data_IF_205232749133
#
_entry.id   IF_205232749133
#
_cell.length_a   1.000
_cell.length_b   1.000
_cell.length_c   1.000
_cell.angle_alpha   90.00
_cell.angle_beta   90.00
_cell.angle_gamma   90.00
#
_symmetry.space_group_name_H-M   'P 1'
#
loop_
_entity.id
_entity.type
_entity.pdbx_description
1 polymer ?
#
# COMPACT_ATOMS: atom_id res chain seq x y z
N UNK A 1 18.70 -66.89 -32.22
CA UNK A 1 19.75 -65.98 -32.93
C UNK A 1 19.54 -65.07 -34.18
N UNK A 2 18.65 -63.69 -33.87
CA UNK A 2 18.68 -62.36 -34.82
C UNK A 2 18.51 -61.26 -34.14
N UNK A 3 19.66 -60.58 -34.22
CA UNK A 3 19.42 -58.92 -33.87
C UNK A 3 17.65 -58.15 -34.37
N UNK A 4 17.35 -57.21 -33.85
CA UNK A 4 17.12 -56.03 -34.13
C UNK A 4 15.24 -56.07 -33.30
N UNK A 5 14.91 -55.03 -32.63
CA UNK A 5 13.65 -54.72 -32.17
C UNK A 5 13.72 -53.10 -32.29
N UNK A 6 13.15 -52.35 -33.04
CA UNK A 6 12.87 -50.75 -32.86
C UNK A 6 11.27 -50.62 -32.82
N UNK A 7 11.47 -49.40 -31.89
CA UNK A 7 9.83 -48.72 -31.92
C UNK A 7 8.97 -49.29 -31.10
N UNK A 8 7.98 -48.55 -30.11
CA UNK A 8 7.19 -47.34 -29.98
C UNK A 8 6.36 -47.42 -29.25
N UNK A 9 6.02 -46.38 -28.33
CA UNK A 9 5.11 -46.22 -27.33
C UNK A 9 5.03 -44.98 -26.74
N UNK A 10 4.57 -44.25 -27.86
CA UNK A 10 4.18 -42.21 -27.25
C UNK A 10 3.19 -42.62 -26.38
N UNK A 11 2.97 -42.03 -25.48
CA UNK A 11 2.05 -41.57 -23.99
C UNK A 11 0.94 -40.33 -24.40
N UNK A 12 -0.14 -40.78 -24.45
CA UNK A 12 -1.64 -39.81 -25.02
C UNK A 12 -1.72 -38.92 -23.88
N UNK A 13 -2.02 -37.62 -24.09
CA UNK A 13 -2.83 -36.44 -23.69
C UNK A 13 -4.12 -36.53 -23.61
N UNK A 14 -4.90 -36.25 -22.86
CA UNK A 14 -5.87 -36.34 -22.40
C UNK A 14 -6.61 -35.12 -23.36
N UNK A 15 -7.25 -34.70 -23.62
CA UNK A 15 -8.01 -33.11 -24.17
C UNK A 15 -9.16 -33.42 -23.90
N UNK A 16 -10.55 -32.86 -22.77
CA UNK A 16 -11.58 -32.47 -22.84
C UNK A 16 -11.77 -31.53 -23.49
N UNK A 17 -13.38 -32.14 -24.31
CA UNK A 17 -14.18 -31.10 -25.25
C UNK A 17 -15.00 -30.94 -24.39
N UNK A 18 -15.47 -29.58 -24.47
CA UNK A 18 -17.15 -29.72 -24.11
C UNK A 18 -18.10 -29.21 -25.21
N UNK A 19 -18.95 -29.38 -25.41
CA UNK A 19 -19.92 -29.46 -26.46
C UNK A 19 -20.90 -28.22 -26.35
N UNK A 20 -20.96 -27.06 -27.12
CA UNK A 20 -22.15 -26.36 -27.58
C UNK A 20 -23.12 -27.08 -28.60
N UNK A 21 -24.00 -27.14 -28.19
CA UNK A 21 -24.93 -27.29 -29.19
C UNK A 21 -25.67 -26.00 -29.73
N UNK A 22 -25.74 -25.93 -30.93
CA UNK A 22 -26.62 -24.61 -31.46
C UNK A 22 -28.43 -24.96 -31.89
N UNK A 23 -28.74 -23.88 -32.14
CA UNK A 23 -29.75 -23.62 -32.41
C UNK A 23 -30.03 -22.64 -33.93
N UNK A 24 -30.08 -22.90 -35.23
CA UNK A 24 -30.40 -21.92 -35.86
C UNK A 24 -31.47 -22.09 -36.52
N UNK A 25 -32.45 -21.17 -36.39
CA UNK A 25 -33.89 -20.91 -37.20
C UNK A 25 -33.02 -19.82 -37.92
N UNK A 26 -33.60 -19.54 -39.43
CA UNK A 26 -33.58 -18.71 -40.55
C UNK A 26 -35.21 -17.79 -40.65
N UNK A 27 -35.04 -16.78 -40.63
CA UNK A 27 -35.75 -15.51 -41.50
C UNK A 27 -37.36 -15.05 -41.84
N UNK A 28 -37.64 -14.29 -40.91
CA UNK A 28 -38.45 -13.47 -41.86
C UNK A 28 -38.45 -11.96 -41.26
N UNK A 29 -38.44 -10.64 -41.72
CA UNK A 29 -38.22 -9.60 -41.59
C UNK A 29 -39.30 -8.85 -40.42
N UNK A 30 -39.49 -8.54 -39.84
CA UNK A 30 -40.23 -7.45 -39.04
C UNK A 30 -39.82 -5.80 -38.79
N UNK A 31 -40.53 -5.34 -39.79
CA UNK A 31 -40.34 -3.94 -39.45
C UNK A 31 -40.23 -3.40 -37.96
N UNK A 32 -39.66 -3.22 -37.28
CA UNK A 32 -39.55 -2.03 -35.76
C UNK A 32 -39.02 -0.90 -35.49
N UNK A 33 -39.91 -0.34 -35.75
CA UNK A 33 -39.35 1.49 -35.94
C UNK A 33 -38.32 1.50 -34.68
N UNK A 34 -37.26 2.01 -35.26
CA UNK A 34 -36.09 2.54 -34.45
C UNK A 34 -36.58 4.14 -33.50
N UNK A 35 -37.52 3.60 -32.55
CA UNK A 35 -37.44 4.51 -32.03
C UNK A 35 -36.05 4.67 -30.42
N UNK A 36 -35.28 5.70 -30.87
CA UNK A 36 -34.32 5.90 -30.08
C UNK A 36 -34.73 6.29 -28.56
N UNK A 37 -34.59 5.12 -27.75
CA UNK A 37 -34.69 5.15 -26.62
C UNK A 37 -33.22 6.03 -26.01
N UNK A 38 -33.38 7.41 -26.20
CA UNK A 38 -32.60 8.16 -24.81
C UNK A 38 -33.16 8.15 -23.67
N UNK A 39 -32.36 6.73 -22.78
CA UNK A 39 -32.16 6.77 -21.19
C UNK A 39 -32.11 8.29 -20.79
N UNK A 40 -33.08 9.59 -20.90
CA UNK A 40 -33.17 10.44 -19.93
C UNK A 40 -32.72 10.19 -18.14
N UNK A 41 -31.22 10.47 -18.22
CA UNK A 41 -30.84 10.57 -16.61
C UNK A 41 -31.11 11.69 -15.66
N UNK A 42 -32.17 12.49 -16.43
CA UNK A 42 -32.46 14.14 -15.82
C UNK A 42 -33.52 13.64 -14.62
N UNK A 43 -34.29 12.63 -14.44
CA UNK A 43 -35.51 12.43 -13.63
C UNK A 43 -35.34 12.06 -12.23
N UNK A 44 -34.08 11.56 -11.95
CA UNK A 44 -33.86 11.39 -10.61
C UNK A 44 -33.19 11.95 -9.55
N UNK A 45 -32.83 12.97 -10.00
CA UNK A 45 -32.05 14.61 -9.19
C UNK A 45 -33.23 15.52 -8.75
N UNK A 46 -34.59 15.62 -9.00
CA UNK A 46 -35.53 16.65 -9.08
C UNK A 46 -36.40 16.41 -7.68
N UNK A 47 -36.40 15.16 -7.08
CA UNK A 47 -37.70 15.10 -5.78
C UNK A 47 -36.68 14.91 -4.65
N UNK A 48 -35.73 14.97 -4.16
CA UNK A 48 -34.80 15.16 -2.73
C UNK A 48 -34.35 16.71 -2.19
N UNK A 49 -34.32 17.48 -3.10
CA UNK A 49 -33.73 18.84 -2.78
C UNK A 49 -35.32 19.96 -2.47
N UNK A 50 -36.60 19.58 -2.64
CA UNK A 50 -37.15 20.15 -1.79
C UNK A 50 -37.83 19.88 -0.57
N UNK A 51 -36.51 20.45 0.46
CA UNK A 51 -36.44 20.48 1.90
C UNK A 51 -37.31 22.46 2.13
N UNK A 52 -37.95 22.38 2.54
CA UNK A 52 -38.89 23.70 3.07
C UNK A 52 -37.54 24.43 3.78
N UNK A 53 -37.27 25.71 3.78
CA UNK A 53 -36.02 26.34 4.84
C UNK A 53 -36.42 26.40 5.95
N UNK A 54 -36.01 25.49 6.91
CA UNK A 54 -35.96 25.03 8.32
C UNK A 54 -35.37 26.70 8.73
N UNK A 55 -36.09 27.57 9.46
CA UNK A 55 -35.79 28.67 10.45
C UNK A 55 -33.84 28.44 11.20
N UNK A 56 -33.18 29.48 10.48
CA UNK A 56 -31.54 29.36 10.72
C UNK A 56 -31.65 29.62 12.71
N UNK A 57 -31.09 28.79 13.63
CA UNK A 57 -31.51 29.09 15.09
C UNK A 57 -30.71 30.06 14.68
N UNK A 58 -30.96 30.59 16.00
CA UNK A 58 -30.08 32.63 16.27
C UNK A 58 -29.00 32.25 16.70
N UNK A 59 -27.94 32.64 16.71
CA UNK A 59 -26.35 32.10 16.82
C UNK A 59 -26.35 32.20 18.88
N UNK A 60 -27.15 32.37 19.49
CA UNK A 60 -27.11 32.66 20.15
C UNK A 60 -27.56 31.00 21.47
N UNK A 61 -27.40 30.01 20.24
CA UNK A 61 -28.07 28.65 20.62
C UNK A 61 -26.94 27.77 20.58
N UNK A 62 -25.78 28.22 19.70
CA UNK A 62 -24.25 27.42 20.09
C UNK A 62 -24.11 28.01 21.23
N UNK A 63 -24.37 26.62 22.70
CA UNK A 63 -23.21 26.80 23.89
C UNK A 63 -22.08 26.83 23.05
N UNK A 64 -20.95 27.40 23.68
CA UNK A 64 -19.96 27.40 23.35
C UNK A 64 -19.72 25.90 24.52
N UNK A 65 -19.45 24.93 23.31
CA UNK A 65 -18.57 23.63 24.14
C UNK A 65 -17.23 24.06 24.82
N UNK A 66 -17.03 24.16 25.79
CA UNK A 66 -15.41 24.65 26.55
C UNK A 66 -14.77 24.20 24.95
N UNK A 67 -14.15 25.40 24.63
CA UNK A 67 -12.66 25.26 24.24
C UNK A 67 -11.94 24.70 25.09
N UNK A 68 -12.06 23.60 25.63
CA UNK A 68 -10.34 22.97 26.22
C UNK A 68 -9.78 23.32 25.32
N UNK A 69 -8.54 23.77 25.20
CA UNK A 69 -7.83 24.08 25.02
C UNK A 69 -7.18 22.73 24.65
N UNK A 70 -7.12 22.03 23.40
CA UNK A 70 -6.76 21.12 22.87
C UNK A 70 -5.12 21.06 23.33
N UNK A 71 -5.31 20.01 24.21
CA UNK A 71 -3.72 20.09 24.71
C UNK A 71 -2.99 19.02 23.69
N UNK A 72 -1.49 20.00 23.66
CA UNK A 72 -1.05 19.73 22.40
C UNK A 72 0.05 18.71 23.02
N UNK A 73 0.20 17.45 22.26
CA UNK A 73 1.25 16.29 22.61
C UNK A 73 2.40 16.61 21.54
N UNK A 74 3.96 16.78 21.90
CA UNK A 74 5.22 17.41 21.55
C UNK A 74 4.89 15.28 21.06
N UNK A 75 5.60 15.71 19.68
CA UNK A 75 5.93 14.14 19.21
C UNK A 75 7.85 14.11 18.85
N UNK A 76 8.28 15.60 18.81
CA UNK A 76 9.43 15.68 18.53
C UNK A 76 9.68 16.54 16.80
N UNK A 77 10.76 17.01 16.99
CA UNK A 77 10.96 17.62 15.78
C UNK A 77 10.00 19.20 15.16
N UNK A 78 9.65 19.74 16.74
CA UNK A 78 9.24 20.93 16.49
C UNK A 78 7.43 20.75 15.88
N UNK A 79 6.86 18.89 15.71
CA UNK A 79 5.62 18.89 15.25
C UNK A 79 4.96 18.34 16.90
N UNK A 80 3.79 19.27 16.74
CA UNK A 80 2.80 18.79 18.18
C UNK A 80 1.76 18.89 17.57
N UNK A 81 0.90 17.91 18.19
CA UNK A 81 -0.94 17.32 17.34
C UNK A 81 -1.80 17.55 18.70
N UNK A 82 -2.86 17.70 18.35
CA UNK A 82 -4.06 17.75 19.77
C UNK A 82 -3.86 16.25 20.30
N UNK A 83 -4.14 15.96 21.83
CA UNK A 83 -4.44 15.02 22.45
C UNK A 83 -5.10 14.34 21.47
N UNK A 84 -5.25 13.21 21.97
CA UNK A 84 -6.07 11.71 21.07
C UNK A 84 -5.86 11.54 19.81
N UNK A 85 -6.37 10.13 19.61
CA UNK A 85 -5.67 9.14 18.60
C UNK A 85 -6.40 8.50 18.01
N UNK A 86 -5.98 7.82 17.27
CA UNK A 86 -7.41 6.67 16.61
C UNK A 86 -7.70 5.62 17.76
N UNK A 87 -9.06 5.78 17.27
CA UNK A 87 -9.67 4.62 18.37
C UNK A 87 -9.69 5.72 19.54
N UNK A 88 -8.98 4.49 20.94
CA UNK A 88 -9.33 4.17 22.19
C UNK A 88 -7.59 5.47 22.00
N UNK A 89 -7.22 5.38 21.73
CA UNK A 89 -5.64 6.19 21.82
C UNK A 89 -5.24 7.82 22.16
N UNK A 90 -4.86 7.80 23.35
CA UNK A 90 -4.31 9.44 23.96
C UNK A 90 -3.41 9.81 23.07
N UNK A 91 -2.72 9.65 22.28
CA UNK A 91 -1.85 10.61 21.12
C UNK A 91 -1.89 10.03 19.78
N UNK A 92 -1.34 9.77 19.06
CA UNK A 92 -1.11 9.44 18.00
C UNK A 92 0.38 9.51 17.59
N UNK A 93 1.32 8.56 17.34
CA UNK A 93 2.24 8.21 16.61
C UNK A 93 2.57 8.53 14.94
N UNK A 94 3.82 9.15 14.68
CA UNK A 94 3.76 9.30 12.79
C UNK A 94 5.28 8.50 12.21
N UNK A 95 5.34 8.44 11.16
CA UNK A 95 6.33 7.93 10.28
C UNK A 95 6.36 9.29 9.22
N UNK A 96 6.90 10.21 10.10
CA UNK A 96 7.81 11.29 8.52
C UNK A 96 8.68 10.73 7.99
N UNK A 97 8.68 11.84 7.14
CA UNK A 97 9.69 10.54 5.54
C UNK A 97 10.07 12.23 5.03
N UNK A 98 11.27 12.98 5.34
CA UNK A 98 11.86 14.02 5.13
C UNK A 98 13.79 13.40 4.62
N UNK A 99 14.04 14.66 4.70
CA UNK A 99 15.65 15.43 4.79
C UNK A 99 15.85 16.59 5.65
N UNK A 100 16.76 16.35 6.70
CA UNK A 100 17.08 17.26 7.72
C UNK A 100 18.42 18.40 7.17
N UNK A 101 19.22 18.20 6.40
CA UNK A 101 19.77 19.07 5.68
C UNK A 101 20.68 18.64 4.51
N UNK A 102 19.50 18.21 3.41
CA UNK A 102 20.37 17.84 2.02
C UNK A 102 20.52 16.04 1.81
N UNK A 103 20.76 15.59 3.05
CA UNK A 103 21.20 14.25 3.35
C UNK A 103 19.74 13.58 2.26
N UNK A 104 20.36 12.24 2.31
CA UNK A 104 19.60 11.21 1.86
C UNK A 104 18.12 11.38 2.23
N UNK A 105 16.71 11.29 1.61
CA UNK A 105 15.30 11.31 2.61
C UNK A 105 15.36 10.23 3.30
N UNK A 106 14.73 10.04 4.73
CA UNK A 106 15.07 9.06 5.71
C UNK A 106 13.51 9.01 6.23
N UNK A 107 13.52 7.86 7.32
CA UNK A 107 12.13 8.29 7.74
C UNK A 107 12.71 7.81 8.98
N UNK A 108 11.11 8.52 9.62
CA UNK A 108 11.75 8.55 11.47
C UNK A 108 10.35 8.36 12.46
N UNK A 109 10.02 7.87 12.96
CA UNK A 109 8.94 7.37 14.10
C UNK A 109 8.91 9.10 14.87
N UNK A 110 7.70 9.55 15.24
CA UNK A 110 7.77 10.58 16.20
C UNK A 110 6.76 10.02 17.11
N UNK A 111 6.64 10.60 18.18
CA UNK A 111 5.84 10.20 19.06
C UNK A 111 6.25 8.22 19.84
N UNK A 112 5.58 7.48 20.60
CA UNK A 112 5.65 6.07 20.60
C UNK A 112 4.45 5.05 20.51
N UNK A 113 4.76 3.86 19.96
CA UNK A 113 3.82 2.82 19.48
C UNK A 113 3.39 2.60 20.53
N UNK A 114 2.09 1.88 20.04
CA UNK A 114 1.59 1.37 21.47
C UNK A 114 0.62 0.26 21.10
N UNK A 115 0.81 -1.29 21.58
CA UNK A 115 -0.09 -1.92 21.29
C UNK A 115 -1.10 -2.53 22.34
N UNK A 116 -2.07 -1.60 21.61
CA UNK A 116 -3.87 -1.78 22.48
C UNK A 116 -4.25 -3.30 22.32
N UNK A 117 -3.39 -4.18 21.39
CA UNK A 117 -3.93 -5.60 21.54
C UNK A 117 -4.44 -6.06 19.96
N UNK A 118 -4.67 -7.08 19.82
CA UNK A 118 -5.51 -7.79 18.91
C UNK A 118 -6.86 -6.99 18.68
N UNK A 119 -7.35 -7.04 17.40
CA UNK A 119 -8.43 -6.32 17.09
C UNK A 119 -9.54 -6.94 15.74
N UNK A 120 -10.64 -7.12 15.54
CA UNK A 120 -10.80 -7.77 14.68
C UNK A 120 -10.45 -7.97 13.42
N UNK A 121 -10.15 -6.66 13.30
CA UNK A 121 -9.33 -6.68 11.77
C UNK A 121 -7.84 -6.00 11.87
N UNK A 122 -7.00 -6.56 12.75
CA UNK A 122 -5.58 -6.39 13.11
C UNK A 122 -5.23 -7.53 14.10
N UNK A 123 -5.69 -8.47 13.69
CA UNK A 123 -5.17 -10.08 14.25
C UNK A 123 -3.80 -10.78 14.26
N UNK A 124 -2.83 -9.77 13.29
CA UNK A 124 -1.79 -10.57 13.23
C UNK A 124 -0.30 -10.34 14.48
N UNK A 125 0.54 -11.36 13.97
CA UNK A 125 1.71 -11.15 15.08
C UNK A 125 2.30 -9.53 15.01
N UNK A 126 3.23 -9.72 16.11
CA UNK A 126 3.76 -8.84 15.87
C UNK A 126 5.21 -8.72 16.30
N UNK A 127 6.31 -8.23 15.89
CA UNK A 127 7.67 -8.15 16.14
C UNK A 127 8.14 -7.70 17.01
N UNK A 128 8.90 -7.62 17.61
CA UNK A 128 9.74 -6.57 18.91
C UNK A 128 11.22 -6.68 18.29
N UNK A 129 11.60 -5.59 18.22
CA UNK A 129 13.30 -5.34 18.12
C UNK A 129 13.78 -5.55 19.35
N UNK A 130 15.35 -5.59 19.07
CA UNK A 130 16.41 -6.19 19.94
C UNK A 130 16.11 -5.19 21.98
N UNK A 131 15.55 -4.13 21.53
CA UNK A 131 15.25 -3.62 22.68
C UNK A 131 13.80 -3.53 23.59
N UNK A 132 13.10 -4.96 22.48
CA UNK A 132 11.83 -5.29 23.28
C UNK A 132 10.56 -4.51 22.78
N UNK A 133 11.26 -3.79 22.11
CA UNK A 133 9.86 -2.05 21.68
C UNK A 133 9.24 -2.89 20.24
N UNK A 134 8.06 -2.33 19.76
CA UNK A 134 7.24 -2.99 18.56
C UNK A 134 8.32 -2.33 17.81
N UNK A 135 8.04 -3.13 16.57
CA UNK A 135 8.95 -3.27 15.51
C UNK A 135 7.96 -3.26 14.02
N UNK A 136 7.49 -4.51 13.74
CA UNK A 136 7.24 -4.73 12.52
C UNK A 136 5.63 -5.68 12.87
N UNK A 137 4.86 -5.23 11.86
CA UNK A 137 3.45 -6.35 11.95
C UNK A 137 3.04 -7.41 10.94
N UNK A 138 3.22 -8.59 10.91
CA UNK A 138 2.51 -9.30 9.97
C UNK A 138 1.26 -9.26 9.71
N UNK A 139 0.69 -8.76 7.93
CA UNK A 139 -0.46 -8.89 7.92
C UNK A 139 -1.26 -10.10 7.88
N UNK A 140 -2.23 -10.44 8.42
CA UNK A 140 -3.31 -11.42 7.72
C UNK A 140 -4.67 -11.32 7.03
N UNK A 141 -4.99 -11.76 7.05
CA UNK A 141 -6.45 -12.43 6.10
C UNK A 141 -7.87 -11.37 6.95
N UNK A 142 -8.13 -10.69 6.74
CA UNK A 142 -9.31 -9.67 7.03
C UNK A 142 -8.53 -8.39 7.71
N UNK A 143 -7.27 -8.42 8.02
CA UNK A 143 -6.45 -7.10 8.30
C UNK A 143 -6.83 -5.69 7.59
N UNK A 144 -7.27 -4.78 8.35
CA UNK A 144 -7.24 -3.40 7.47
C UNK A 144 -6.21 -2.53 7.68
N UNK A 145 -6.03 -1.64 7.11
CA UNK A 145 -4.28 -1.08 7.93
C UNK A 145 -4.70 0.22 8.61
N UNK A 146 -6.26 0.69 8.81
CA UNK A 146 -6.49 1.31 9.80
C UNK A 146 -6.97 1.31 10.95
N UNK A 147 -7.58 -0.51 11.08
CA UNK A 147 -7.29 -0.84 11.99
C UNK A 147 -6.47 -1.48 12.90
N UNK A 148 -4.90 -1.44 11.86
CA UNK A 148 -3.44 -1.49 12.48
C UNK A 148 -2.91 -0.43 13.38
N UNK A 149 -3.78 1.05 12.23
CA UNK A 149 -3.09 2.24 12.62
C UNK A 149 -3.55 2.35 14.38
N UNK A 150 -5.16 1.72 14.72
CA UNK A 150 -5.71 1.76 15.77
C UNK A 150 -4.85 1.28 16.87
N UNK A 151 -4.50 -0.07 16.26
CA UNK A 151 -3.80 -0.77 17.52
C UNK A 151 -2.95 -0.65 18.35
N UNK A 152 -1.62 0.37 17.27
CA UNK A 152 -0.39 0.66 17.48
C UNK A 152 -0.78 2.05 17.75
N UNK A 153 -1.82 2.80 17.64
CA UNK A 153 -1.93 4.20 18.07
C UNK A 153 -0.59 5.18 17.19
N UNK A 154 -0.46 4.43 15.93
CA UNK A 154 0.49 5.43 14.91
C UNK A 154 -0.94 5.69 13.39
N UNK A 155 -0.84 6.43 12.99
CA UNK A 155 -1.41 7.15 11.75
C UNK A 155 -0.95 6.49 10.99
N UNK A 156 -2.41 5.09 10.42
CA UNK A 156 -2.07 4.16 9.22
C UNK A 156 -1.56 4.67 7.98
N UNK A 157 -2.11 6.25 7.31
CA UNK A 157 -1.78 6.47 6.24
C UNK A 157 -0.08 7.11 5.95
N UNK A 158 0.57 7.29 7.45
CA UNK A 158 1.69 7.48 7.12
C UNK A 158 2.92 6.12 7.48
N UNK A 159 2.09 4.89 7.91
CA UNK A 159 2.45 3.62 7.93
C UNK A 159 2.44 3.00 6.29
N UNK A 160 0.84 3.02 5.82
CA UNK A 160 1.03 2.94 4.45
C UNK A 160 1.86 3.64 3.39
N UNK A 161 2.75 4.70 3.47
CA UNK A 161 3.31 5.49 2.91
C UNK A 161 4.72 5.32 2.68
N UNK A 162 5.06 4.84 4.44
CA UNK A 162 6.50 4.11 4.68
C UNK A 162 6.54 2.76 4.27
N UNK A 163 5.70 2.04 4.01
CA UNK A 163 6.23 0.72 3.49
C UNK A 163 5.32 0.42 2.34
N UNK A 164 5.50 1.19 1.37
CA UNK A 164 4.77 1.59 0.07
C UNK A 164 3.91 1.20 -0.66
N UNK A 165 3.05 1.14 0.98
CA UNK A 165 1.62 0.90 0.51
C UNK A 165 0.87 1.12 -0.90
N UNK A 166 0.60 1.29 -1.69
CA UNK A 166 0.12 2.07 -3.25
C UNK A 166 -1.48 2.38 -2.81
N UNK A 167 -1.17 3.61 -2.39
CA UNK A 167 -2.50 4.35 -2.28
C UNK A 167 -3.71 3.63 -1.76
N UNK A 168 -4.68 3.34 -2.75
CA UNK A 168 -5.89 2.80 -2.90
C UNK A 168 -5.65 0.92 -3.12
N UNK A 169 -4.41 0.92 -3.06
CA UNK A 169 -4.06 -0.71 -2.91
C UNK A 169 -4.23 -1.22 -1.63
N UNK A 170 -4.94 -2.59 -1.72
CA UNK A 170 -5.33 -2.76 -0.44
C UNK A 170 -3.38 -3.38 0.53
N UNK A 171 -3.50 -4.06 1.51
CA UNK A 171 -2.29 -4.61 1.93
C UNK A 171 -2.92 -6.04 1.75
N UNK A 172 -1.81 -6.82 1.84
CA UNK A 172 -2.26 -8.49 1.21
C UNK A 172 -1.72 -8.85 2.99
N UNK A 173 -2.31 -10.41 2.80
CA UNK A 173 -2.10 -11.68 3.74
C UNK A 173 -0.48 -11.96 3.56
N UNK A 174 0.30 -11.65 4.58
CA UNK A 174 1.52 -11.87 4.77
C UNK A 174 2.85 -11.09 4.30
N UNK A 175 2.02 -9.76 4.33
CA UNK A 175 2.75 -8.69 4.15
C UNK A 175 3.70 -8.19 5.21
N UNK A 176 4.76 -7.65 5.30
CA UNK A 176 5.37 -7.52 6.92
C UNK A 176 5.44 -5.76 6.78
N UNK A 177 4.50 -5.15 7.94
CA UNK A 177 4.41 -3.85 7.44
C UNK A 177 5.14 -3.39 8.66
N UNK A 178 6.45 -2.62 8.26
CA UNK A 178 7.31 -2.02 9.61
C UNK A 178 6.80 -1.12 10.26
N UNK A 179 6.60 -0.82 11.31
CA UNK A 179 5.93 0.05 12.15
C UNK A 179 7.73 1.45 12.96
N UNK A 180 8.74 0.88 12.76
CA UNK A 180 9.55 1.64 13.44
C UNK A 180 10.92 1.53 12.34
N UNK A 181 10.53 3.06 11.64
CA UNK A 181 11.93 3.09 10.79
C UNK A 181 13.28 2.90 11.39
N UNK A 182 13.83 2.87 10.90
CA UNK A 182 15.39 3.08 11.16
C UNK A 182 16.04 4.53 10.60
N UNK A 183 16.28 5.60 11.26
CA UNK A 183 16.53 6.88 11.03
C UNK A 183 17.82 7.37 10.12
N UNK A 184 18.94 6.10 10.09
CA UNK A 184 20.05 6.13 9.65
C UNK A 184 19.91 5.63 8.27
N UNK A 185 18.88 4.91 7.84
CA UNK A 185 18.78 3.97 6.23
C UNK A 185 18.03 5.27 5.53
N UNK A 186 18.29 5.27 3.97
CA UNK A 186 17.82 5.95 2.98
C UNK A 186 16.10 5.49 3.00
N UNK A 187 15.31 6.41 2.94
CA UNK A 187 14.31 6.10 2.06
C UNK A 187 14.26 5.60 0.53
N UNK A 188 13.46 4.98 -0.07
CA UNK A 188 13.47 5.00 -1.30
C UNK A 188 12.23 5.44 -1.60
N UNK A 189 12.13 6.67 -2.46
CA UNK A 189 11.11 7.41 -2.65
C UNK A 189 10.34 6.61 -3.86
N UNK A 190 9.11 5.96 -3.94
CA UNK A 190 8.69 4.86 -5.10
C UNK A 190 8.22 5.72 -6.23
N UNK A 191 7.62 7.15 -6.18
CA UNK A 191 7.02 7.66 -7.06
C UNK A 191 7.94 8.19 -7.88
N UNK A 192 8.50 8.95 -7.65
CA UNK A 192 9.96 10.34 -7.74
C UNK A 192 11.55 9.66 -7.72
N UNK A 193 11.65 9.30 -9.67
CA UNK A 193 13.10 8.92 -9.79
C UNK A 193 13.81 10.26 -9.74
N UNK A 194 15.58 9.95 -9.01
CA UNK A 194 16.16 10.95 -8.77
C UNK A 194 16.33 11.89 -9.59
N UNK A 195 16.54 11.83 -10.91
CA UNK A 195 17.30 11.98 -12.33
C UNK A 195 15.74 12.37 -12.93
N UNK A 196 14.83 12.20 -12.71
CA UNK A 196 13.83 12.44 -13.72
C UNK A 196 13.67 14.21 -13.99
N UNK A 197 13.61 14.65 -15.25
CA UNK A 197 12.97 15.76 -15.63
C UNK A 197 11.57 16.03 -15.31
N UNK A 198 11.55 17.32 -15.01
CA UNK A 198 9.96 17.67 -14.59
C UNK A 198 8.94 16.85 -16.11
N UNK A 199 7.66 16.77 -15.93
CA UNK A 199 6.79 16.07 -16.79
C UNK A 199 7.38 14.84 -17.38
N UNK A 200 8.17 14.11 -17.48
CA UNK A 200 8.32 12.93 -17.81
C UNK A 200 7.75 11.53 -16.89
N UNK A 201 7.19 10.67 -17.59
CA UNK A 201 6.62 9.28 -16.67
C UNK A 201 7.41 8.78 -16.38
N UNK A 202 6.61 8.45 -14.55
CA UNK A 202 7.37 7.64 -13.42
C UNK A 202 6.80 6.28 -13.59
N UNK A 203 6.13 5.89 -14.39
CA UNK A 203 5.22 4.57 -14.16
C UNK A 203 6.61 3.38 -14.13
N UNK A 204 6.99 3.02 -15.33
CA UNK A 204 8.71 2.78 -15.47
C UNK A 204 9.52 2.79 -13.97
N UNK A 205 9.97 3.35 -13.18
CA UNK A 205 10.26 2.97 -12.21
C UNK A 205 9.63 2.83 -11.10
N UNK A 206 8.48 2.88 -11.29
CA UNK A 206 7.53 2.72 -10.10
C UNK A 206 7.18 1.23 -9.99
N UNK A 207 6.89 0.94 -11.36
CA UNK A 207 6.62 -0.85 -11.45
C UNK A 207 8.22 -1.35 -11.66
N UNK A 208 9.59 -0.72 -11.53
CA UNK A 208 10.86 -1.58 -11.35
C UNK A 208 10.53 -1.77 -9.73
N UNK A 209 9.88 -0.31 -8.93
CA UNK A 209 10.57 -0.77 -7.63
C UNK A 209 9.44 -1.88 -6.84
N UNK A 210 8.46 -1.49 -7.66
CA UNK A 210 7.12 -2.63 -6.85
C UNK A 210 8.12 -4.18 -7.26
N UNK A 211 8.99 -4.50 -8.43
CA UNK A 211 9.03 -5.75 -8.98
C UNK A 211 10.48 -5.82 -8.02
N UNK A 212 11.12 -4.98 -7.69
CA UNK A 212 12.18 -5.26 -6.61
C UNK A 212 12.16 -5.65 -5.05
N UNK A 213 10.94 -4.62 -5.24
CA UNK A 213 10.39 -5.16 -3.53
C UNK A 213 9.82 -6.90 -3.43
N UNK A 214 9.24 -6.99 -4.55
CA UNK A 214 8.73 -8.66 -4.76
C UNK A 214 9.41 -9.38 -4.47
N UNK A 215 10.75 -9.44 -5.56
CA UNK A 215 11.91 -9.99 -5.26
C UNK A 215 12.69 -10.09 -4.06
N UNK A 216 12.69 -9.14 -3.74
CA UNK A 216 13.21 -8.78 -2.02
C UNK A 216 12.47 -9.58 -0.86
N UNK A 217 11.40 -9.45 -1.05
CA UNK A 217 10.09 -9.62 -0.08
C UNK A 217 10.19 -11.58 -0.01
N UNK A 218 10.27 -11.98 -1.43
CA UNK A 218 10.25 -13.60 -1.74
C UNK A 218 11.46 -14.02 -1.74
N UNK A 219 12.51 -13.30 -1.38
CA UNK A 219 14.17 -13.88 -0.97
C UNK A 219 15.19 -14.56 -1.96
N UNK A 220 14.14 -13.79 -3.31
CA UNK A 220 14.99 -14.36 -4.88
C UNK A 220 15.97 -12.96 -5.05
N UNK A 221 17.32 -12.96 -4.32
CA UNK A 221 18.13 -11.97 -5.09
C UNK A 221 18.86 -11.97 -6.14
N UNK A 222 18.29 -13.48 -6.81
CA UNK A 222 18.98 -13.32 -8.35
C UNK A 222 18.08 -12.60 -9.25
N UNK A 223 16.80 -12.45 -9.20
CA UNK A 223 15.65 -11.35 -9.38
C UNK A 223 16.33 -9.72 -9.22
N UNK A 224 16.35 -9.96 -7.96
CA UNK A 224 16.65 -8.56 -7.20
C UNK A 224 17.61 -8.09 -8.03
N UNK A 225 19.01 -7.92 -7.87
CA UNK A 225 20.10 -8.26 -8.62
C UNK A 225 20.19 -7.65 -10.13
N UNK A 226 19.11 -8.39 -10.54
CA UNK A 226 18.62 -8.19 -11.97
C UNK A 226 17.95 -7.15 -12.58
N UNK A 227 17.15 -6.89 -11.64
CA UNK A 227 16.54 -5.49 -11.00
C UNK A 227 17.22 -4.57 -10.95
N UNK A 228 18.34 -4.44 -10.13
CA UNK A 228 19.17 -3.53 -10.02
C UNK A 228 19.29 -2.79 -10.68
N UNK A 229 19.97 -3.72 -11.58
CA UNK A 229 20.77 -3.07 -12.91
C UNK A 229 20.05 -1.91 -14.08
N UNK A 230 18.81 -2.00 -13.56
CA UNK A 230 18.05 -1.25 -14.39
C UNK A 230 17.74 0.14 -13.33
N UNK A 231 17.53 0.30 -11.77
CA UNK A 231 17.17 1.21 -10.98
C UNK A 231 18.26 1.65 -10.23
N UNK A 232 19.53 1.33 -10.08
CA UNK A 232 20.44 1.89 -9.72
C UNK A 232 20.54 3.40 -10.29
N UNK A 233 20.44 3.30 -11.47
CA UNK A 233 20.91 5.23 -11.84
C UNK A 233 19.76 6.07 -12.02
N UNK A 234 18.26 5.58 -11.31
CA UNK A 234 17.51 6.38 -11.02
C UNK A 234 16.94 6.20 -9.61
N UNK A 235 18.21 6.22 -8.67
CA UNK A 235 18.16 6.22 -7.36
C UNK A 235 19.55 7.46 -7.08
N UNK A 236 18.97 7.98 -6.13
CA UNK A 236 20.44 9.06 -5.34
C UNK A 236 21.68 8.26 -5.05
N UNK A 237 22.67 8.61 -5.79
CA UNK A 237 24.04 7.69 -5.52
C UNK A 237 23.99 7.22 -4.35
N UNK A 238 24.15 8.52 -2.74
CA UNK A 238 23.99 7.27 -1.75
C UNK A 238 23.18 6.48 -1.46
N UNK A 239 21.73 6.57 -1.39
CA UNK A 239 20.86 5.19 -1.84
C UNK A 239 21.48 4.10 -2.25
N UNK A 240 21.82 4.63 -3.41
CA UNK A 240 22.44 3.48 -4.37
C UNK A 240 23.63 2.54 -4.01
N UNK A 241 24.62 3.53 -3.46
CA UNK A 241 25.17 3.11 -2.86
C UNK A 241 24.97 1.70 -1.53
N UNK A 242 24.25 2.07 -0.50
CA UNK A 242 23.89 1.16 0.56
C UNK A 242 22.93 0.12 -0.20
N UNK A 243 21.96 0.09 -1.38
CA UNK A 243 21.49 -0.82 -1.91
C UNK A 243 22.74 -1.86 -2.71
N UNK A 244 23.48 -1.18 -3.01
CA UNK A 244 24.43 -2.23 -4.01
C UNK A 244 25.24 -2.81 -3.07
N UNK A 245 25.73 -2.49 -1.70
CA UNK A 245 26.25 -3.13 -0.44
C UNK A 245 25.46 -4.22 -0.18
N UNK A 246 24.11 -3.89 0.31
CA UNK A 246 23.17 -4.90 0.71
C UNK A 246 23.27 -6.09 -0.24
N UNK A 247 23.01 -5.77 -1.47
CA UNK A 247 22.61 -6.63 -2.45
C UNK A 247 24.18 -7.70 -2.45
N UNK A 248 25.59 -7.01 -2.55
CA UNK A 248 26.64 -7.32 -2.30
C UNK A 248 26.72 -8.70 -1.73
N UNK A 249 26.69 -8.37 -0.17
CA UNK A 249 26.63 -8.61 0.86
C UNK A 249 25.74 -9.77 1.47
N UNK A 250 24.24 -10.03 0.48
CA UNK A 250 23.76 -10.96 0.75
C UNK A 250 22.51 -10.59 1.94
N UNK A 251 22.60 -9.16 1.96
CA UNK A 251 22.40 -8.54 3.32
C UNK A 251 20.08 -8.29 3.13
N UNK A 252 19.79 -9.36 3.02
CA UNK A 252 18.05 -9.75 2.91
C UNK A 252 17.48 -8.82 3.97
N UNK A 253 17.88 -9.09 5.41
CA UNK A 253 16.87 -7.98 6.56
C UNK A 253 17.42 -6.96 6.05
N UNK A 254 18.28 -6.19 5.76
CA UNK A 254 18.41 -4.65 5.34
C UNK A 254 17.18 -4.53 3.88
N UNK A 255 17.87 -5.32 3.09
CA UNK A 255 17.10 -4.91 1.73
C UNK A 255 15.61 -4.97 2.23
N UNK A 256 14.97 -5.90 2.99
CA UNK A 256 13.63 -5.67 3.10
C UNK A 256 13.35 -4.52 4.09
N UNK A 257 14.00 -3.62 4.80
CA UNK A 257 13.85 -2.56 5.31
C UNK A 257 13.98 -1.48 4.59
N UNK A 258 14.72 -1.33 3.33
CA UNK A 258 14.78 -0.55 1.99
C UNK A 258 13.54 -0.49 1.11
N UNK A 259 13.26 -1.68 1.11
CA UNK A 259 12.20 -2.18 0.39
C UNK A 259 11.40 -2.81 1.62
N UNK A 260 10.66 -2.17 1.98
CA UNK A 260 9.33 -2.55 2.94
C UNK A 260 7.91 -3.11 2.41
#
# INVERSE_FOLDING_TARGET
MLTGMKRSTTITAAVVAVAVAGLIVAAAPVVVSAASAVFDVTSWASERFAVEPSPIPSPAALKAEDTAEDELVDLGDGISVPAGGPGDCTTNAFITIGSDDGSPMHAKLLGELVDMGASELAGGPVTLDADGRIFSYEVQSGDSLIAIGERFCVDYVTVGSFNHVRGFEPIAPGDVLYLRPDPTLPFVDIYGPYNAAPGSSTIAYYDGVAAFSTAVATADLGAARWLWQRLEKDMPPETAAVISQALHDDDLPLLRRLFP
#
